data_IF_600991735426
#
_entry.id   IF_600991735426
#
_cell.length_a   1.000
_cell.length_b   1.000
_cell.length_c   1.000
_cell.angle_alpha   90.00
_cell.angle_beta   90.00
_cell.angle_gamma   90.00
#
_symmetry.space_group_name_H-M   'P 1'
#
loop_
_entity.id
_entity.type
_entity.pdbx_description
1 polymer ?
#
# COMPACT_ATOMS: atom_id res chain seq x y z
N UNK A 1 64.11 -38.03 -24.55
CA UNK A 1 63.38 -38.34 -25.67
C UNK A 1 63.66 -36.92 -26.49
N UNK A 2 64.05 -37.60 -27.79
CA UNK A 2 63.83 -36.20 -29.03
C UNK A 2 62.51 -35.73 -28.69
N UNK A 3 61.61 -36.24 -28.22
CA UNK A 3 60.48 -35.90 -28.69
C UNK A 3 59.05 -35.67 -27.51
N UNK A 4 58.29 -34.86 -27.46
CA UNK A 4 57.61 -34.39 -26.13
C UNK A 4 56.01 -34.79 -27.02
N UNK A 5 54.81 -35.24 -26.32
CA UNK A 5 53.38 -35.30 -27.17
C UNK A 5 53.00 -34.07 -25.81
N UNK A 6 52.10 -32.64 -26.29
CA UNK A 6 51.56 -32.15 -25.70
C UNK A 6 49.93 -32.43 -25.90
N UNK A 7 49.54 -32.52 -24.50
CA UNK A 7 47.98 -33.04 -24.51
C UNK A 7 47.01 -31.86 -25.29
N UNK A 8 45.80 -32.73 -25.22
CA UNK A 8 44.81 -31.13 -25.87
C UNK A 8 44.76 -30.55 -24.17
N UNK A 9 44.46 -29.48 -24.50
CA UNK A 9 44.07 -28.09 -23.49
C UNK A 9 45.51 -27.91 -22.99
N UNK A 10 46.75 -28.25 -23.55
CA UNK A 10 47.68 -27.54 -23.06
C UNK A 10 48.49 -27.15 -23.52
N UNK A 11 49.61 -26.48 -23.40
CA UNK A 11 50.58 -25.20 -24.15
C UNK A 11 52.22 -25.84 -23.39
N UNK A 12 52.82 -26.23 -24.34
CA UNK A 12 54.29 -26.90 -23.89
C UNK A 12 55.01 -25.68 -24.19
N UNK A 13 55.45 -24.79 -22.81
CA UNK A 13 56.90 -24.05 -22.87
C UNK A 13 58.25 -24.32 -22.63
N UNK A 14 58.54 -24.16 -23.33
CA UNK A 14 60.81 -24.53 -24.09
C UNK A 14 61.21 -24.15 -23.33
N UNK A 15 61.78 -24.88 -22.25
CA UNK A 15 63.10 -24.18 -21.56
C UNK A 15 64.20 -24.67 -21.87
N UNK A 16 65.69 -24.20 -21.98
CA UNK A 16 66.84 -24.82 -22.53
C UNK A 16 67.80 -24.08 -21.99
N UNK A 17 68.39 -25.37 -20.78
CA UNK A 17 69.35 -25.05 -19.65
C UNK A 17 68.43 -23.92 -18.83
N UNK A 18 67.56 -24.24 -18.46
CA UNK A 18 66.50 -22.99 -17.71
C UNK A 18 66.34 -21.95 -18.04
N UNK A 19 66.78 -21.53 -19.08
CA UNK A 19 66.38 -20.02 -20.19
C UNK A 19 64.59 -20.41 -20.94
N UNK A 20 63.82 -19.77 -20.26
CA UNK A 20 62.55 -19.73 -21.19
C UNK A 20 62.90 -19.27 -22.43
N UNK A 21 62.56 -20.08 -23.25
CA UNK A 21 62.40 -19.98 -24.82
C UNK A 21 61.40 -18.62 -25.44
N UNK A 22 61.33 -18.11 -26.06
CA UNK A 22 59.97 -17.48 -27.01
C UNK A 22 58.86 -18.18 -27.56
N UNK A 23 59.34 -19.63 -27.82
CA UNK A 23 58.09 -20.62 -28.92
C UNK A 23 57.60 -21.29 -27.78
N UNK A 24 56.16 -21.52 -27.92
CA UNK A 24 55.22 -22.43 -27.27
C UNK A 24 54.68 -23.64 -28.06
N UNK A 25 54.77 -24.56 -27.61
CA UNK A 25 54.16 -25.92 -28.28
C UNK A 25 53.17 -25.89 -27.88
N UNK A 26 51.74 -26.19 -29.01
CA UNK A 26 50.60 -26.33 -29.09
C UNK A 26 50.92 -27.57 -28.75
N UNK A 27 49.16 -28.16 -28.45
CA UNK A 27 48.66 -30.09 -28.82
C UNK A 27 49.38 -30.63 -29.73
N UNK A 28 49.80 -31.48 -29.16
CA UNK A 28 49.97 -32.59 -30.48
C UNK A 28 51.45 -33.31 -30.44
N UNK A 29 52.13 -34.12 -31.20
CA UNK A 29 53.56 -34.56 -31.07
C UNK A 29 54.50 -33.34 -31.63
N UNK A 30 55.62 -33.09 -30.91
CA UNK A 30 56.81 -32.10 -31.55
C UNK A 30 57.98 -32.98 -30.99
N UNK A 31 58.89 -32.47 -32.03
CA UNK A 31 60.07 -33.00 -31.89
C UNK A 31 61.08 -31.53 -30.80
N UNK A 32 61.95 -32.11 -29.95
CA UNK A 32 62.50 -31.30 -29.18
C UNK A 32 64.04 -31.71 -29.26
N UNK A 33 64.74 -30.97 -29.02
CA UNK A 33 66.21 -30.94 -28.26
C UNK A 33 66.58 -31.72 -27.18
N UNK A 34 67.32 -32.90 -27.26
CA UNK A 34 67.51 -33.84 -25.91
C UNK A 34 68.02 -32.58 -24.74
N UNK A 35 68.14 -31.23 -24.56
CA UNK A 35 68.83 -30.34 -23.99
C UNK A 35 67.89 -29.40 -23.06
N UNK A 36 66.42 -29.74 -24.00
CA UNK A 36 65.52 -28.83 -23.76
C UNK A 36 64.33 -29.65 -22.86
N UNK A 37 63.66 -28.80 -22.34
CA UNK A 37 62.47 -29.21 -20.60
C UNK A 37 61.41 -28.75 -21.85
N UNK A 38 60.22 -29.47 -21.66
CA UNK A 38 59.25 -28.91 -21.57
C UNK A 38 57.99 -28.59 -20.63
N UNK A 39 57.58 -27.73 -20.29
CA UNK A 39 56.39 -27.35 -19.23
C UNK A 39 55.29 -27.69 -19.58
N UNK A 40 54.44 -28.31 -18.88
CA UNK A 40 53.07 -28.33 -19.52
C UNK A 40 52.40 -27.04 -18.75
N UNK A 41 51.50 -26.46 -19.58
CA UNK A 41 50.82 -25.36 -19.03
C UNK A 41 49.21 -25.87 -19.12
N UNK A 42 48.35 -25.61 -18.39
CA UNK A 42 47.07 -25.92 -18.22
C UNK A 42 46.19 -24.73 -18.71
N UNK A 43 45.61 -25.06 -20.28
CA UNK A 43 44.66 -23.74 -20.76
C UNK A 43 43.31 -24.00 -20.62
N UNK A 44 42.78 -25.25 -20.26
CA UNK A 44 41.69 -25.10 -19.76
C UNK A 44 40.84 -24.34 -18.74
N UNK A 45 39.52 -24.10 -18.93
CA UNK A 45 38.64 -23.56 -17.83
C UNK A 45 39.29 -23.99 -16.42
N UNK A 46 40.08 -23.54 -15.12
CA UNK A 46 39.88 -24.35 -14.03
C UNK A 46 38.93 -23.55 -13.21
N UNK A 47 38.39 -23.76 -12.06
CA UNK A 47 37.94 -23.45 -11.10
C UNK A 47 38.89 -23.20 -9.44
N UNK A 48 38.73 -21.96 -9.19
CA UNK A 48 39.59 -21.96 -7.95
C UNK A 48 38.60 -21.18 -6.48
N UNK A 49 38.48 -22.05 -5.87
CA UNK A 49 37.34 -21.15 -4.47
C UNK A 49 38.43 -21.22 -2.73
N UNK A 50 37.96 -19.95 -2.84
CA UNK A 50 38.96 -19.23 -1.51
C UNK A 50 37.65 -18.80 -0.52
N UNK A 51 37.83 -19.27 0.76
CA UNK A 51 37.70 -18.86 1.88
C UNK A 51 38.46 -16.80 2.27
N UNK A 52 37.59 -16.60 2.47
CA UNK A 52 38.21 -15.27 3.29
C UNK A 52 37.30 -14.39 4.05
N UNK A 53 37.79 -13.50 5.05
CA UNK A 53 37.62 -12.26 5.56
C UNK A 53 37.54 -11.13 4.83
N UNK A 54 36.35 -10.54 4.90
CA UNK A 54 35.95 -8.92 4.66
C UNK A 54 35.76 -7.66 5.69
N UNK A 55 35.24 -6.98 5.63
CA UNK A 55 34.67 -5.88 6.27
C UNK A 55 33.78 -5.22 5.42
N UNK A 56 32.93 -4.71 5.70
CA UNK A 56 31.69 -3.86 5.15
C UNK A 56 32.20 -2.90 5.48
N UNK A 57 32.06 -1.26 4.44
CA UNK A 57 31.92 -0.38 5.05
C UNK A 57 31.38 0.13 6.02
N UNK A 58 30.22 -0.11 7.14
CA UNK A 58 30.02 0.20 8.57
C UNK A 58 30.88 -1.26 9.63
N UNK A 59 31.93 -1.60 9.23
CA UNK A 59 33.35 -2.45 9.93
C UNK A 59 32.61 -3.82 10.37
N UNK A 60 31.44 -4.18 9.95
CA UNK A 60 31.24 -5.67 10.02
C UNK A 60 32.32 -6.30 9.22
N UNK A 61 32.20 -7.51 10.20
CA UNK A 61 33.24 -8.89 9.35
C UNK A 61 32.53 -9.46 8.49
N UNK A 62 32.65 -10.15 7.55
CA UNK A 62 31.81 -10.76 6.70
C UNK A 62 32.84 -12.04 6.08
N UNK A 63 32.63 -13.51 6.36
CA UNK A 63 33.44 -14.45 5.97
C UNK A 63 32.49 -14.89 4.52
N UNK A 64 33.64 -14.38 3.80
CA UNK A 64 33.17 -14.96 2.03
C UNK A 64 34.09 -16.03 1.78
N UNK A 65 32.99 -16.61 0.48
CA UNK A 65 33.50 -17.73 0.01
C UNK A 65 33.49 -17.33 -1.65
N UNK A 66 34.71 -17.31 -2.29
CA UNK A 66 34.69 -16.65 -3.71
C UNK A 66 35.62 -17.46 -4.14
N UNK A 67 35.40 -18.24 -5.67
CA UNK A 67 34.92 -18.59 -7.03
C UNK A 67 35.34 -17.84 -7.97
N UNK A 68 36.38 -18.48 -8.64
CA UNK A 68 36.94 -17.58 -9.71
C UNK A 68 37.32 -19.12 -10.83
N UNK A 69 36.34 -18.72 -11.79
CA UNK A 69 36.69 -19.67 -13.41
C UNK A 69 37.88 -18.74 -13.66
N UNK A 70 38.97 -19.43 -14.54
CA UNK A 70 39.95 -18.88 -15.48
C UNK A 70 40.76 -19.85 -16.15
N UNK A 71 40.97 -19.12 -17.03
CA UNK A 71 42.32 -19.95 -18.09
C UNK A 71 43.58 -19.74 -17.94
N UNK A 72 44.24 -20.32 -18.74
CA UNK A 72 45.67 -19.46 -19.40
C UNK A 72 45.53 -19.34 -20.80
N UNK A 73 46.23 -17.94 -21.27
CA UNK A 73 46.26 -17.59 -21.96
C UNK A 73 47.66 -18.22 -23.14
N UNK A 74 47.06 -18.96 -24.49
CA UNK A 74 47.85 -20.13 -25.03
C UNK A 74 48.91 -18.87 -25.43
N UNK A 75 48.59 -17.77 -25.97
CA UNK A 75 49.91 -16.62 -26.58
C UNK A 75 51.13 -16.48 -25.62
N UNK A 76 50.17 -16.58 -24.07
CA UNK A 76 51.14 -15.73 -23.05
C UNK A 76 51.47 -16.73 -22.02
N UNK A 77 51.41 -17.59 -22.06
CA UNK A 77 51.78 -18.67 -21.31
C UNK A 77 53.21 -19.24 -21.04
N UNK A 78 54.39 -18.48 -21.59
CA UNK A 78 55.80 -18.77 -21.67
C UNK A 78 56.12 -17.58 -20.79
N UNK A 79 55.53 -16.06 -21.14
CA UNK A 79 55.74 -15.20 -20.47
C UNK A 79 54.91 -15.21 -18.78
N UNK A 80 54.00 -16.02 -18.95
CA UNK A 80 53.51 -16.33 -17.49
C UNK A 80 54.16 -17.37 -16.70
N UNK A 81 54.41 -18.23 -17.43
CA UNK A 81 55.75 -18.90 -16.88
C UNK A 81 57.33 -18.28 -16.27
N UNK A 82 57.64 -17.34 -17.36
CA UNK A 82 59.18 -16.87 -17.37
C UNK A 82 58.92 -15.66 -15.93
N UNK A 83 57.97 -15.18 -15.49
CA UNK A 83 57.68 -14.39 -14.84
C UNK A 83 57.02 -14.35 -13.46
N UNK A 84 56.34 -15.48 -13.38
CA UNK A 84 55.71 -15.70 -12.32
C UNK A 84 55.72 -17.62 -12.03
N UNK A 85 55.66 -18.38 -12.71
CA UNK A 85 56.15 -19.84 -12.93
C UNK A 85 54.79 -20.81 -12.72
N UNK A 86 54.99 -21.77 -12.34
CA UNK A 86 54.03 -22.57 -12.45
C UNK A 86 52.56 -22.91 -10.65
N UNK A 87 53.07 -21.65 -10.28
CA UNK A 87 52.26 -21.40 -9.29
C UNK A 87 51.80 -20.30 -8.92
N UNK A 88 51.41 -19.88 -10.17
CA UNK A 88 50.78 -18.20 -10.86
C UNK A 88 49.58 -18.21 -9.77
N UNK A 89 48.88 -18.96 -9.43
CA UNK A 89 47.59 -19.20 -8.44
C UNK A 89 47.71 -18.75 -7.21
N UNK A 90 49.08 -18.92 -6.58
CA UNK A 90 49.17 -18.55 -5.51
C UNK A 90 50.09 -17.43 -5.34
N UNK A 91 50.63 -17.08 -6.20
CA UNK A 91 51.77 -16.32 -6.50
C UNK A 91 51.01 -14.63 -6.75
N UNK A 92 50.22 -14.93 -7.66
CA UNK A 92 49.50 -14.02 -7.74
C UNK A 92 48.11 -13.70 -8.16
N UNK A 93 47.27 -15.09 -8.51
CA UNK A 93 45.98 -14.94 -8.43
C UNK A 93 45.01 -14.54 -7.41
N UNK A 94 45.29 -15.31 -6.14
CA UNK A 94 45.08 -15.27 -5.37
C UNK A 94 45.30 -14.55 -3.98
N UNK A 95 46.21 -13.35 -4.00
CA UNK A 95 46.21 -12.04 -3.66
C UNK A 95 45.13 -10.90 -4.56
N UNK A 96 45.64 -11.05 -5.42
CA UNK A 96 44.67 -10.06 -6.12
C UNK A 96 43.06 -10.30 -6.01
N UNK A 97 42.42 -11.63 -6.18
CA UNK A 97 41.72 -11.94 -5.98
C UNK A 97 40.44 -11.29 -4.69
N UNK A 98 41.60 -11.65 -3.31
CA UNK A 98 41.23 -11.14 -2.04
C UNK A 98 41.56 -9.37 -2.09
N UNK A 99 42.37 -8.90 -2.91
CA UNK A 99 42.64 -7.29 -2.85
C UNK A 99 41.29 -6.68 -3.49
N UNK A 100 40.82 -7.22 -4.30
CA UNK A 100 39.50 -6.84 -5.40
C UNK A 100 38.24 -7.44 -4.63
N UNK A 101 38.18 -8.31 -4.08
CA UNK A 101 37.18 -8.81 -3.30
C UNK A 101 36.87 -8.05 -2.25
N UNK A 102 38.19 -7.66 -1.30
CA UNK A 102 37.80 -6.81 -0.24
C UNK A 102 37.45 -5.37 -0.44
N UNK A 103 38.12 -4.99 -1.58
CA UNK A 103 37.75 -3.36 -2.10
C UNK A 103 36.19 -2.97 -2.67
N UNK A 104 35.80 -4.54 -3.07
CA UNK A 104 34.17 -4.30 -3.37
C UNK A 104 33.17 -4.31 -1.92
N UNK A 105 33.66 -5.47 -0.98
CA UNK A 105 33.22 -5.10 -0.12
C UNK A 105 32.91 -4.02 0.88
N UNK A 106 34.01 -3.07 1.17
CA UNK A 106 34.00 -1.91 1.62
C UNK A 106 33.51 -0.55 1.21
N UNK A 107 32.55 -0.95 0.44
CA UNK A 107 31.61 0.31 -0.40
C UNK A 107 30.30 -0.09 0.06
N UNK A 108 30.29 -1.68 0.70
CA UNK A 108 28.93 -1.11 0.84
C UNK A 108 28.79 -1.46 2.55
N UNK A 109 27.23 -1.45 2.60
CA UNK A 109 27.08 -1.83 4.45
C UNK A 109 26.72 -3.12 4.31
N UNK A 110 27.01 -3.79 5.80
CA UNK A 110 26.05 -4.89 5.53
C UNK A 110 24.70 -5.65 4.94
N UNK A 111 24.30 -4.64 5.58
CA UNK A 111 22.68 -5.00 4.84
C UNK A 111 22.69 -5.09 3.75
N UNK A 112 23.35 -3.97 2.72
CA UNK A 112 23.29 -3.47 1.28
C UNK A 112 23.77 -4.96 0.83
N UNK A 113 24.86 -5.35 1.69
CA UNK A 113 25.50 -6.55 0.54
C UNK A 113 24.54 -7.74 0.24
N UNK A 114 23.62 -8.14 1.16
CA UNK A 114 22.67 -8.91 1.04
C UNK A 114 21.86 -8.85 -0.12
N UNK A 115 21.32 -7.47 -0.66
CA UNK A 115 20.55 -7.16 -1.42
C UNK A 115 21.47 -7.24 -2.99
N UNK A 116 22.96 -6.85 -2.87
CA UNK A 116 23.42 -6.73 -4.24
C UNK A 116 24.23 -8.09 -4.57
N UNK A 117 24.27 -8.91 -4.14
CA UNK A 117 25.26 -9.75 -3.70
C UNK A 117 25.02 -10.50 -5.84
N UNK A 118 24.49 -10.86 -6.65
CA UNK A 118 24.87 -10.63 -8.31
C UNK A 118 25.84 -9.86 -8.57
N UNK A 119 25.37 -8.44 -8.09
CA UNK A 119 26.22 -7.14 -8.80
C UNK A 119 27.91 -7.15 -8.18
N UNK A 120 28.12 -8.27 -6.92
CA UNK A 120 29.10 -7.92 -6.49
C UNK A 120 30.40 -8.72 -6.79
N UNK A 121 30.12 -10.00 -7.41
CA UNK A 121 31.09 -10.80 -8.72
C UNK A 121 30.95 -10.12 -10.25
N UNK A 122 29.98 -9.19 -10.55
CA UNK A 122 30.10 -8.85 -11.64
C UNK A 122 31.52 -7.44 -11.27
N UNK A 123 31.15 -6.56 -10.13
CA UNK A 123 32.49 -5.70 -9.98
C UNK A 123 33.81 -5.97 -9.89
N UNK A 124 33.83 -7.27 -8.74
CA UNK A 124 35.05 -8.07 -8.48
C UNK A 124 35.44 -8.64 -10.19
N UNK A 125 35.32 -9.02 -11.00
CA UNK A 125 35.25 -9.88 -12.09
C UNK A 125 36.15 -8.28 -12.93
N UNK A 126 35.33 -7.02 -12.85
CA UNK A 126 35.70 -6.29 -13.55
C UNK A 126 36.72 -5.11 -12.85
N UNK A 127 37.25 -5.76 -11.99
CA UNK A 127 38.45 -4.83 -11.60
C UNK A 127 39.69 -6.28 -11.50
N UNK A 128 39.64 -7.68 -11.46
CA UNK A 128 40.51 -8.76 -11.08
C UNK A 128 40.71 -9.16 -13.19
N UNK A 129 39.65 -8.89 -13.89
CA UNK A 129 40.23 -9.41 -15.01
C UNK A 129 41.10 -8.20 -16.50
N UNK A 130 40.94 -7.27 -16.17
CA UNK A 130 42.22 -6.59 -16.44
C UNK A 130 43.92 -6.98 -16.04
N UNK A 131 43.89 -6.92 -14.65
CA UNK A 131 44.89 -6.86 -13.97
C UNK A 131 45.61 -8.38 -14.08
N UNK A 132 45.01 -9.19 -14.50
CA UNK A 132 45.11 -10.95 -14.82
C UNK A 132 45.32 -11.12 -16.20
N UNK A 133 45.03 -10.08 -17.37
CA UNK A 133 45.58 -10.08 -18.44
C UNK A 133 46.71 -9.93 -18.54
N UNK A 134 47.15 -9.14 -17.72
CA UNK A 134 48.47 -8.60 -17.70
C UNK A 134 49.28 -9.50 -17.37
N UNK A 135 49.29 -10.40 -16.45
CA UNK A 135 49.81 -11.57 -16.85
C UNK A 135 49.28 -12.96 -17.37
N UNK A 136 48.46 -13.00 -18.29
CA UNK A 136 48.59 -13.95 -19.23
C UNK A 136 47.17 -15.09 -18.91
N UNK A 137 46.30 -14.13 -17.63
CA UNK A 137 45.47 -15.10 -17.07
C UNK A 137 43.93 -14.39 -17.54
N UNK A 138 43.14 -15.24 -18.30
CA UNK A 138 41.76 -14.87 -18.70
C UNK A 138 40.84 -15.24 -17.16
N UNK A 139 40.05 -14.41 -17.28
CA UNK A 139 39.30 -14.37 -16.05
C UNK A 139 37.65 -14.68 -16.41
N UNK A 140 36.86 -15.92 -17.02
CA UNK A 140 35.76 -16.27 -16.87
C UNK A 140 34.58 -16.06 -16.65
N UNK A 141 34.90 -16.06 -15.07
CA UNK A 141 33.69 -15.80 -13.86
C UNK A 141 34.41 -15.62 -12.67
N UNK A 142 33.29 -14.97 -12.03
CA UNK A 142 33.60 -14.77 -10.24
C UNK A 142 32.48 -15.06 -9.95
N UNK A 143 32.33 -15.92 -9.06
CA UNK A 143 31.02 -16.23 -8.11
C UNK A 143 31.01 -16.05 -6.79
N UNK A 144 30.63 -15.20 -6.01
CA UNK A 144 30.63 -14.83 -4.55
C UNK A 144 29.58 -16.15 -3.83
N UNK A 145 30.05 -16.72 -3.32
CA UNK A 145 29.11 -18.23 -3.32
C UNK A 145 28.27 -18.22 -1.83
N UNK A 146 29.18 -17.90 -0.94
CA UNK A 146 28.53 -17.17 1.05
C UNK A 146 29.11 -16.31 0.91
N UNK A 147 28.26 -15.73 1.47
CA UNK A 147 28.13 -14.39 2.22
C UNK A 147 27.37 -14.38 4.22
N UNK A 148 28.43 -14.81 5.20
CA UNK A 148 27.96 -14.74 6.59
C UNK A 148 28.58 -14.19 6.95
N UNK A 149 27.60 -13.29 7.84
CA UNK A 149 27.57 -12.63 8.94
C UNK A 149 27.76 -13.14 10.34
N UNK A 150 28.82 -11.96 11.37
CA UNK A 150 28.35 -13.38 12.53
C UNK A 150 27.08 -12.49 13.16
N UNK A 151 27.00 -13.53 14.18
CA UNK A 151 25.54 -14.19 14.81
C UNK A 151 24.60 -12.99 15.50
N UNK A 152 25.53 -12.20 15.93
CA UNK A 152 25.55 -10.81 16.62
C UNK A 152 24.66 -9.87 15.54
N UNK A 153 25.53 -9.70 14.57
CA UNK A 153 25.14 -8.84 13.71
C UNK A 153 23.14 -9.30 12.89
N UNK A 154 23.35 -10.72 13.17
CA UNK A 154 22.31 -11.36 12.14
C UNK A 154 21.22 -11.04 13.13
N UNK A 155 21.47 -11.39 14.57
CA UNK A 155 20.70 -11.01 15.58
C UNK A 155 19.53 -9.88 15.55
N UNK A 156 21.05 -8.79 15.64
CA UNK A 156 20.47 -7.38 15.59
C UNK A 156 19.58 -6.70 14.80
N UNK A 157 20.25 -6.87 13.29
CA UNK A 157 18.92 -7.05 12.06
C UNK A 157 17.73 -7.60 11.82
N UNK A 158 17.77 -9.16 12.79
CA UNK A 158 16.40 -9.50 13.34
C UNK A 158 15.39 -8.68 13.70
N UNK A 159 16.13 -8.54 14.80
CA UNK A 159 15.59 -7.85 16.00
C UNK A 159 14.87 -6.64 15.42
N UNK A 160 16.01 -5.51 14.81
CA UNK A 160 15.52 -4.26 14.18
C UNK A 160 13.99 -4.65 13.39
N UNK A 161 14.09 -5.71 12.07
CA UNK A 161 13.32 -5.69 10.97
C UNK A 161 11.77 -6.45 12.30
N UNK A 162 12.19 -6.95 13.04
CA UNK A 162 10.76 -7.14 14.18
C UNK A 162 10.19 -5.80 14.46
N UNK A 163 10.99 -4.98 15.09
CA UNK A 163 10.71 -3.74 15.75
C UNK A 163 10.38 -2.93 14.60
N UNK A 164 10.38 -2.69 13.32
CA UNK A 164 9.70 -1.95 12.11
C UNK A 164 8.69 -2.52 11.87
N UNK A 165 8.49 -4.15 11.48
CA UNK A 165 7.27 -4.51 11.43
C UNK A 165 6.08 -4.22 12.73
N UNK A 166 6.67 -4.77 13.82
CA UNK A 166 5.26 -3.69 14.70
C UNK A 166 5.12 -2.81 14.67
N UNK A 167 6.10 -1.65 14.92
CA UNK A 167 5.87 -0.39 14.63
C UNK A 167 5.08 0.00 13.08
N UNK A 168 4.65 -0.87 12.06
CA UNK A 168 4.14 -0.53 11.40
C UNK A 168 2.26 -1.14 11.42
N UNK A 169 2.88 -2.76 12.36
CA UNK A 169 1.72 -2.53 12.20
C UNK A 169 1.07 -2.08 13.16
N UNK A 170 1.34 -1.21 14.36
CA UNK A 170 0.37 -0.23 15.13
C UNK A 170 0.55 1.04 14.76
N UNK A 171 0.91 1.35 13.74
CA UNK A 171 0.61 2.37 12.83
C UNK A 171 -0.68 2.42 12.01
N UNK A 172 -0.63 0.80 11.87
CA UNK A 172 -1.94 0.26 10.56
C UNK A 172 -3.11 0.42 11.59
N UNK A 173 -2.68 -0.21 12.61
CA UNK A 173 -3.80 -0.72 13.71
C UNK A 173 -4.47 1.05 14.18
N UNK A 174 -3.77 2.02 14.50
CA UNK A 174 -4.21 3.40 14.73
C UNK A 174 -4.74 3.84 13.73
N UNK A 175 -4.50 3.98 12.80
CA UNK A 175 -4.85 4.09 11.16
C UNK A 175 -6.94 3.88 11.17
N UNK A 176 -6.56 2.25 11.36
CA UNK A 176 -7.73 2.15 10.89
C UNK A 176 -8.51 2.29 12.08
N UNK A 177 -8.20 2.27 13.60
CA UNK A 177 -9.23 2.70 14.59
C UNK A 177 -9.84 4.09 14.59
N UNK A 178 -8.42 5.08 14.23
CA UNK A 178 -9.03 6.31 13.71
C UNK A 178 -10.49 6.70 12.46
N UNK A 179 -10.22 5.86 11.48
CA UNK A 179 -10.97 5.53 10.67
C UNK A 179 -12.16 4.87 11.01
N UNK A 180 -12.29 4.30 11.66
CA UNK A 180 -13.40 3.58 12.23
C UNK A 180 -14.10 4.31 13.00
N UNK A 181 -13.62 5.16 13.97
CA UNK A 181 -13.91 6.68 14.74
C UNK A 181 -14.77 7.72 14.11
N UNK A 182 -14.02 7.72 12.76
CA UNK A 182 -14.52 8.83 11.86
C UNK A 182 -16.00 7.99 11.62
N UNK A 183 -15.90 6.77 10.48
CA UNK A 183 -17.28 6.13 10.57
C UNK A 183 -18.32 6.44 11.40
N UNK A 184 -17.81 6.23 12.69
CA UNK A 184 -18.94 5.70 13.38
C UNK A 184 -19.32 7.28 13.98
N UNK A 185 -18.80 8.02 13.89
CA UNK A 185 -19.14 10.11 13.86
C UNK A 185 -19.93 10.23 12.98
N UNK A 186 -19.61 9.70 11.42
CA UNK A 186 -20.25 10.31 10.37
C UNK A 186 -22.30 9.22 10.23
N UNK A 187 -21.54 8.44 10.97
CA UNK A 187 -22.80 7.49 11.05
C UNK A 187 -24.29 8.30 11.85
N UNK A 188 -23.40 8.64 12.72
CA UNK A 188 -24.78 8.94 14.08
C UNK A 188 -24.62 10.68 13.90
N UNK A 189 -23.54 11.22 13.29
CA UNK A 189 -24.41 12.58 12.25
C UNK A 189 -25.35 12.67 11.27
N UNK A 190 -24.98 11.15 10.46
CA UNK A 190 -26.54 11.17 9.60
C UNK A 190 -27.85 10.39 10.34
N UNK A 191 -27.56 9.58 11.44
CA UNK A 191 -28.66 9.32 12.00
C UNK A 191 -29.90 10.48 12.64
N UNK A 192 -28.45 11.67 13.33
CA UNK A 192 -28.97 12.83 13.83
C UNK A 192 -29.71 13.60 12.98
N UNK A 193 -28.95 13.92 11.68
CA UNK A 193 -30.27 14.59 10.76
C UNK A 193 -31.00 13.95 10.09
N UNK A 194 -30.82 12.44 9.71
CA UNK A 194 -32.31 12.11 9.70
C UNK A 194 -33.78 12.22 10.85
N UNK A 195 -33.14 11.63 12.11
CA UNK A 195 -34.12 11.60 13.51
C UNK A 195 -34.83 13.45 12.93
N UNK A 196 -34.14 14.55 12.88
CA UNK A 196 -34.52 15.95 13.03
C UNK A 196 -35.21 16.11 11.66
N UNK A 197 -34.91 15.60 10.84
CA UNK A 197 -35.79 15.51 9.29
C UNK A 197 -36.83 15.15 9.73
N UNK A 198 -37.31 13.79 9.78
CA UNK A 198 -38.28 12.79 9.93
C UNK A 198 -38.57 13.66 11.33
N UNK A 199 -38.75 14.01 12.28
CA UNK A 199 -39.47 15.19 13.13
C UNK A 199 -40.04 16.44 12.05
N UNK A 200 -39.17 17.26 11.64
CA UNK A 200 -39.68 18.45 11.14
C UNK A 200 -40.91 17.78 10.28
N UNK A 201 -40.79 16.81 8.99
CA UNK A 201 -41.35 16.09 8.56
C UNK A 201 -42.91 15.80 9.04
N UNK A 202 -43.24 15.58 10.24
CA UNK A 202 -43.99 14.77 11.34
C UNK A 202 -44.78 16.74 11.20
N UNK A 203 -44.15 17.38 12.32
CA UNK A 203 -44.53 18.26 12.67
C UNK A 203 -45.30 19.48 11.26
N UNK A 204 -44.50 19.61 10.16
CA UNK A 204 -45.32 20.00 9.14
C UNK A 204 -46.55 19.05 8.66
N UNK A 205 -46.78 17.44 8.72
CA UNK A 205 -47.55 16.86 7.91
C UNK A 205 -48.51 17.05 9.53
N UNK A 206 -48.43 17.33 10.41
CA UNK A 206 -49.51 17.26 11.82
C UNK A 206 -50.22 19.00 11.61
N UNK A 207 -49.42 19.63 11.07
CA UNK A 207 -49.56 21.53 11.08
C UNK A 207 -50.59 21.53 9.71
N UNK A 208 -50.30 20.64 8.34
CA UNK A 208 -50.82 20.53 7.58
C UNK A 208 -52.25 20.10 7.57
N UNK A 209 -52.69 18.67 8.53
CA UNK A 209 -53.77 18.05 9.17
C UNK A 209 -54.51 19.07 9.66
N UNK A 210 -54.14 19.92 11.01
CA UNK A 210 -54.93 20.67 11.26
C UNK A 210 -55.65 21.63 10.71
N UNK A 211 -54.86 22.48 9.36
CA UNK A 211 -55.40 23.55 8.70
C UNK A 211 -56.53 22.86 7.26
N UNK A 212 -55.88 21.41 7.24
CA UNK A 212 -57.17 21.09 6.32
C UNK A 212 -58.51 20.81 6.94
N UNK A 213 -58.07 19.97 8.47
CA UNK A 213 -59.43 20.20 9.99
C UNK A 213 -59.94 21.99 9.94
N UNK A 214 -58.95 22.05 10.15
CA UNK A 214 -59.59 24.15 10.06
C UNK A 214 -60.48 24.52 8.93
N UNK A 215 -60.14 24.33 7.86
CA UNK A 215 -60.38 24.89 6.84
C UNK A 215 -62.01 24.23 6.21
N UNK A 216 -61.95 22.63 6.66
CA UNK A 216 -63.09 22.06 6.28
C UNK A 216 -64.62 22.16 7.49
N UNK A 217 -63.91 22.65 8.73
CA UNK A 217 -64.70 23.02 9.73
C UNK A 217 -65.55 24.35 9.24
N UNK A 218 -64.38 25.75 8.85
CA UNK A 218 -64.82 26.59 8.21
C UNK A 218 -65.89 26.65 7.42
N UNK A 219 -65.55 25.47 6.04
CA UNK A 219 -66.52 25.18 4.90
C UNK A 219 -67.71 25.15 5.48
N UNK A 220 -67.86 23.57 6.29
CA UNK A 220 -69.29 23.70 6.81
C UNK A 220 -69.98 24.30 7.40
N UNK A 221 -69.41 25.29 8.90
CA UNK A 221 -69.74 26.46 9.22
C UNK A 221 -70.54 27.81 7.76
N UNK A 222 -69.78 27.81 7.09
CA UNK A 222 -70.14 28.59 5.81
C UNK A 222 -71.53 27.73 5.19
N UNK A 223 -71.43 26.68 4.72
CA UNK A 223 -72.65 26.18 3.95
C UNK A 223 -73.39 26.41 4.82
N UNK A 224 -73.86 25.64 5.91
CA UNK A 224 -74.70 25.52 7.13
C UNK A 224 -75.07 27.36 7.43
N UNK A 225 -74.46 27.97 7.78
CA UNK A 225 -75.19 29.59 7.60
C UNK A 225 -75.93 30.18 6.43
N UNK A 226 -74.74 29.79 5.03
CA UNK A 226 -75.66 29.93 3.91
C UNK A 226 -77.38 29.12 3.64
N UNK A 227 -76.88 28.39 4.03
CA UNK A 227 -78.32 27.62 3.86
C UNK A 227 -79.16 27.76 5.03
N UNK A 228 -79.00 28.35 5.97
CA UNK A 228 -80.00 28.55 7.43
C UNK A 228 -80.35 30.14 7.11
N UNK A 229 -79.44 30.79 6.30
CA UNK A 229 -79.65 32.61 6.25
C UNK A 229 -80.77 32.33 4.61
N UNK A 230 -80.47 31.24 3.95
CA UNK A 230 -81.49 30.96 2.78
C UNK A 230 -83.06 30.02 3.01
N UNK A 231 -82.51 29.54 4.08
CA UNK A 231 -84.11 28.76 4.83
C UNK A 231 -84.65 30.27 5.66
N UNK A 232 -84.37 30.60 6.44
CA UNK A 232 -84.71 32.40 7.11
C UNK A 232 -85.72 32.99 5.85
N UNK A 233 -84.45 33.55 4.74
CA UNK A 233 -85.16 34.07 3.85
C UNK A 233 -86.47 33.72 3.41
N UNK A 234 -86.47 32.48 2.93
CA UNK A 234 -87.42 31.58 2.30
C UNK A 234 -88.91 31.61 3.29
N UNK A 235 -88.82 31.16 4.62
CA UNK A 235 -89.64 31.54 5.50
C UNK A 235 -89.53 32.99 6.18
N UNK A 236 -89.41 33.77 6.03
CA UNK A 236 -89.30 35.53 5.70
C UNK A 236 -90.23 35.88 4.57
N UNK A 237 -90.11 35.45 3.33
CA UNK A 237 -90.95 35.79 2.48
C UNK A 237 -92.45 34.87 2.26
N UNK A 238 -92.68 34.52 3.24
CA UNK A 238 -93.51 32.49 3.79
C UNK A 238 -94.53 33.59 4.65
N UNK A 239 -94.19 34.46 5.45
CA UNK A 239 -94.84 35.04 6.29
C UNK A 239 -95.54 35.82 6.09
N UNK A 240 -96.80 35.97 5.37
CA UNK A 240 -97.79 36.85 5.83
C UNK A 240 -98.74 37.28 7.07
N UNK A 241 -99.26 38.46 7.24
CA UNK A 241 -99.62 38.07 8.18
C UNK A 241 -100.80 37.61 8.85
N UNK A 242 -101.62 37.00 7.89
CA UNK A 242 -102.61 35.93 8.48
C UNK A 242 -101.88 34.68 8.75
N UNK A 243 -100.64 33.84 8.20
CA UNK A 243 -100.26 32.92 8.71
C UNK A 243 -99.43 33.26 10.11
N UNK A 244 -99.28 34.43 10.22
CA UNK A 244 -98.64 34.53 11.78
C UNK A 244 -99.65 34.82 12.67
N UNK A 245 -101.09 35.28 12.33
CA UNK A 245 -101.93 35.13 13.07
C UNK A 245 -102.58 33.61 13.01
N UNK A 246 -102.61 32.84 12.66
CA UNK A 246 -103.13 31.54 12.15
C UNK A 246 -102.44 30.64 12.89
N UNK A 247 -100.66 30.70 12.91
CA UNK A 247 -99.89 30.02 13.75
C UNK A 247 -99.96 30.57 15.25
N UNK A 248 -99.88 31.79 15.84
CA UNK A 248 -100.54 32.41 16.85
C UNK A 248 -101.72 31.80 17.48
N UNK A 249 -102.79 31.57 16.93
CA UNK A 249 -104.40 30.97 17.10
C UNK A 249 -103.81 29.60 17.55
N UNK A 250 -103.55 28.85 16.83
CA UNK A 250 -102.85 27.41 16.82
C UNK A 250 -102.03 26.72 17.71
N UNK A 251 -101.33 27.75 18.63
CA UNK A 251 -100.34 27.58 19.38
C UNK A 251 -100.73 27.79 20.79
N UNK A 252 -101.84 28.82 20.74
CA UNK A 252 -102.96 29.14 21.86
C UNK A 252 -103.05 28.10 22.23
N UNK A 253 -102.84 27.92 23.87
CA UNK A 253 -103.32 26.96 24.92
C UNK A 253 -104.53 27.56 25.88
N UNK A 254 -105.15 28.40 25.59
CA UNK A 254 -106.31 28.99 25.71
C UNK A 254 -106.56 29.78 26.92
N UNK A 255 -104.98 30.35 27.63
CA UNK A 255 -104.64 31.38 29.04
C UNK A 255 -104.54 32.38 28.45
N UNK A 256 -104.92 33.47 29.14
CA UNK A 256 -104.80 34.86 28.38
C UNK A 256 -104.03 35.10 29.65
N UNK A 257 -102.99 36.02 28.97
CA UNK A 257 -101.78 36.33 29.55
C UNK A 257 -102.11 37.20 30.67
N UNK A 258 -101.59 36.80 32.19
CA UNK A 258 -102.17 37.86 33.04
C UNK A 258 -101.06 38.76 33.46
N UNK A 259 -101.48 39.84 32.82
CA UNK A 259 -101.09 41.09 32.79
C UNK A 259 -101.39 41.55 34.27
N UNK A 260 -100.62 41.36 35.19
CA UNK A 260 -100.82 41.96 36.56
C UNK A 260 -99.85 43.23 36.43
N UNK A 261 -100.14 44.57 36.13
CA UNK A 261 -99.62 45.39 36.50
C UNK A 261 -100.24 47.09 35.38
N UNK A 262 -100.51 47.48 36.28
CA UNK A 262 -100.38 49.08 35.47
C UNK A 262 -99.35 49.86 35.15
N UNK A 263 -99.20 49.37 33.88
CA UNK A 263 -99.06 50.63 33.09
C UNK A 263 -98.10 50.46 31.72
N UNK A 264 -97.83 50.94 30.80
CA UNK A 264 -97.71 50.75 29.45
C UNK A 264 -96.51 50.29 29.57
N UNK A 265 -95.62 48.88 29.21
CA UNK A 265 -94.92 48.82 28.88
C UNK A 265 -94.42 47.37 28.24
N UNK A 266 -94.43 47.53 27.01
CA UNK A 266 -94.21 46.83 25.83
C UNK A 266 -93.22 45.31 26.11
N UNK A 267 -93.48 44.04 26.33
CA UNK A 267 -92.33 43.52 26.44
C UNK A 267 -91.17 43.87 25.54
N UNK A 268 -89.83 44.14 25.84
CA UNK A 268 -88.87 44.13 25.79
C UNK A 268 -88.76 42.97 25.67
N UNK A 269 -87.90 42.06 24.43
CA UNK A 269 -87.04 40.81 24.46
C UNK A 269 -85.42 41.32 24.89
N UNK A 270 -85.04 41.31 25.66
CA UNK A 270 -83.41 41.60 25.79
C UNK A 270 -83.42 40.08 25.31
N UNK A 271 -82.12 40.35 24.04
CA UNK A 271 -81.44 39.95 24.01
C UNK A 271 -79.87 39.22 23.73
N UNK A 272 -80.08 40.34 25.40
CA UNK A 272 -78.56 40.65 26.28
C UNK A 272 -78.42 38.96 27.12
N UNK A 273 -78.22 38.24 26.56
CA UNK A 273 -78.45 37.08 27.65
C UNK A 273 -77.30 35.52 26.66
N UNK A 274 -76.21 35.90 26.14
CA UNK A 274 -75.44 34.97 25.80
C UNK A 274 -74.08 35.90 25.74
N UNK A 275 -73.37 35.91 27.20
CA UNK A 275 -72.06 35.62 27.55
C UNK A 275 -71.67 34.98 29.04
N UNK A 276 -71.18 33.95 28.81
CA UNK A 276 -69.78 33.31 29.76
C UNK A 276 -70.54 31.89 30.54
N UNK A 277 -69.82 31.07 29.44
CA UNK A 277 -68.71 30.09 29.66
C UNK A 277 -68.19 29.42 28.72
#
# INVERSE_FOLDING_TARGET
PPFVSVPTGHTGVVTTFGRVEDRVLDEGFHFKNPVQRVVMMDNRTQKASMAMQAFSSDIQQVDIVCSVNYSVDRQNAQNLYRNVGVNYYETVMRPRVQECTKSVFTKYTAETLMDVRSSLSTQIRDLLAPEMKDYGILIASVTVENVDFTDAFTDAVEAKQVALQTKLKTETQQAELVSIAQSTAERDLIAARTDAEKRTILAEAEASVKRIEADADAYKVKVQSEAEAAANKLIASSLTDSLIRYTQANRWNGSLPQIVGNSTALPVLDLTGADAN
#
